data_IF_519173920892
#
_entry.id   IF_519173920892
#
_cell.length_a   1.000
_cell.length_b   1.000
_cell.length_c   1.000
_cell.angle_alpha   90.00
_cell.angle_beta   90.00
_cell.angle_gamma   90.00
#
_symmetry.space_group_name_H-M   'P 1'
#
loop_
_entity.id
_entity.type
_entity.pdbx_description
1 polymer ?
#
# COMPACT_ATOMS: atom_id res chain seq x y z
N UNK A 1 0.17 9.23 -24.40
CA UNK A 1 -1.44 9.89 -23.53
C UNK A 1 -1.09 9.53 -22.52
N UNK A 2 -1.60 10.35 -21.22
CA UNK A 2 -1.89 9.49 -20.06
C UNK A 2 -2.53 8.48 -19.70
N UNK A 3 -2.55 7.45 -19.09
CA UNK A 3 -3.79 6.31 -18.88
C UNK A 3 -4.98 6.88 -18.42
N UNK A 4 -6.16 6.14 -19.01
CA UNK A 4 -7.15 6.58 -18.28
C UNK A 4 -7.32 6.26 -16.98
N UNK A 5 -8.00 7.28 -15.79
CA UNK A 5 -8.29 6.52 -14.29
C UNK A 5 -9.11 5.52 -14.30
N UNK A 6 -8.57 4.60 -13.78
CA UNK A 6 -9.71 2.93 -13.00
C UNK A 6 -10.34 3.51 -11.74
N UNK A 7 -10.88 3.13 -11.54
CA UNK A 7 -11.91 2.92 -10.16
C UNK A 7 -11.64 1.86 -9.52
N UNK A 8 -11.60 0.87 -10.43
CA UNK A 8 -11.65 -0.57 -9.57
C UNK A 8 -10.25 -0.83 -10.75
N UNK A 9 -9.01 -1.60 -9.75
CA UNK A 9 -8.19 -2.35 -10.25
C UNK A 9 -8.57 -4.19 -10.22
N UNK A 10 -7.71 -4.93 -10.75
CA UNK A 10 -7.89 -6.18 -10.98
C UNK A 10 -6.44 -6.77 -11.41
N UNK A 11 -6.44 -8.47 -10.00
CA UNK A 11 -5.08 -8.82 -10.12
C UNK A 11 -5.59 -10.22 -10.43
N UNK A 12 -4.79 -10.86 -11.31
CA UNK A 12 -5.15 -12.23 -11.35
C UNK A 12 -4.45 -12.80 -10.09
N UNK A 13 -4.88 -14.56 -9.84
CA UNK A 13 -4.11 -14.99 -8.55
C UNK A 13 -2.09 -14.91 -8.77
N UNK A 14 -2.35 -14.97 -7.57
CA UNK A 14 -0.57 -14.81 -7.24
C UNK A 14 -0.25 -16.46 -6.85
N UNK A 15 0.02 -17.10 -8.15
CA UNK A 15 1.16 -18.52 -8.53
C UNK A 15 2.15 -18.60 -8.18
N UNK A 16 3.04 -17.28 -7.73
CA UNK A 16 4.41 -16.97 -7.77
C UNK A 16 4.70 -16.85 -6.01
N UNK A 17 3.55 -16.48 -5.14
CA UNK A 17 3.68 -16.32 -3.85
C UNK A 17 2.13 -15.89 -3.25
N UNK A 18 2.58 -14.96 -1.79
CA UNK A 18 1.30 -14.95 -1.27
C UNK A 18 0.68 -13.63 -1.26
N UNK A 19 -0.49 -13.58 -1.03
CA UNK A 19 -1.51 -11.86 -0.77
C UNK A 19 -1.81 -11.95 0.30
N UNK A 20 -1.14 -10.85 0.68
CA UNK A 20 -1.53 -10.04 2.22
C UNK A 20 -2.22 -9.03 1.98
N UNK A 21 -3.01 -9.16 2.69
CA UNK A 21 -4.50 -7.27 3.00
C UNK A 21 -3.91 -6.88 4.62
N UNK A 22 -3.05 -5.76 4.48
CA UNK A 22 -2.92 -5.02 5.30
C UNK A 22 -4.22 -3.91 6.09
N UNK A 23 -4.73 -3.54 7.44
CA UNK A 23 -5.65 -2.41 7.92
C UNK A 23 -4.92 -1.46 7.93
N UNK A 24 -5.68 -0.50 7.84
CA UNK A 24 -5.50 1.30 8.25
C UNK A 24 -4.32 1.42 8.86
N UNK A 25 -2.91 1.64 7.86
CA UNK A 25 -2.11 2.46 8.01
C UNK A 25 -1.55 3.36 8.98
N UNK A 26 -2.31 5.11 8.61
CA UNK A 26 -1.98 5.82 9.58
C UNK A 26 -0.99 6.03 9.41
N UNK A 27 0.42 6.39 9.08
CA UNK A 27 1.62 6.58 9.17
C UNK A 27 2.61 5.72 10.46
N UNK A 28 1.75 4.67 10.41
CA UNK A 28 2.59 3.57 11.55
C UNK A 28 3.46 2.62 10.91
N UNK A 29 4.61 3.12 10.05
CA UNK A 29 5.52 2.54 9.43
C UNK A 29 6.28 1.55 9.91
N UNK A 30 6.55 1.93 11.58
CA UNK A 30 7.34 0.55 12.13
C UNK A 30 6.85 -0.36 12.68
N UNK A 31 5.07 -0.36 12.78
CA UNK A 31 4.62 -1.63 12.83
C UNK A 31 4.22 -2.66 11.84
N UNK A 32 3.92 -1.76 10.40
CA UNK A 32 4.47 -2.64 9.04
C UNK A 32 5.76 -3.14 9.06
N UNK A 33 6.93 -2.61 8.62
CA UNK A 33 7.97 -3.03 9.03
C UNK A 33 7.83 -4.58 9.67
N UNK A 34 7.69 -4.35 11.03
CA UNK A 34 8.06 -5.52 11.87
C UNK A 34 7.17 -6.49 11.84
N UNK A 35 5.90 -6.28 11.13
CA UNK A 35 4.60 -7.31 10.73
C UNK A 35 5.46 -7.77 9.28
N UNK A 36 5.95 -7.13 8.19
CA UNK A 36 6.25 -7.76 7.40
C UNK A 36 7.85 -9.08 7.41
N UNK A 37 8.69 -8.33 7.84
CA UNK A 37 9.83 -8.93 8.63
C UNK A 37 9.36 -10.38 9.41
N UNK A 38 8.53 -10.29 10.56
CA UNK A 38 7.57 -11.48 10.80
C UNK A 38 7.04 -12.67 9.96
N UNK A 39 6.63 -11.75 9.02
CA UNK A 39 6.00 -13.02 8.13
C UNK A 39 7.42 -13.51 6.72
N UNK A 40 7.77 -12.73 6.99
CA UNK A 40 9.06 -13.07 6.01
C UNK A 40 8.64 -12.59 4.36
N UNK A 41 8.23 -11.59 4.37
CA UNK A 41 7.81 -11.22 2.80
C UNK A 41 8.71 -10.80 2.25
N UNK A 42 8.32 -11.21 0.94
CA UNK A 42 9.41 -11.43 -0.18
C UNK A 42 8.63 -10.19 -1.48
N UNK A 43 8.99 -9.04 -1.40
CA UNK A 43 8.90 -8.05 -2.48
C UNK A 43 8.76 -8.94 -3.89
N UNK A 44 9.61 -9.88 -4.13
CA UNK A 44 9.41 -10.66 -5.71
C UNK A 44 8.70 -11.36 -5.67
N UNK A 45 7.67 -11.89 -5.16
CA UNK A 45 7.09 -12.92 -5.16
C UNK A 45 5.31 -12.80 -3.90
N UNK A 46 5.86 -12.23 -2.97
CA UNK A 46 4.36 -12.06 -2.39
C UNK A 46 3.99 -10.34 -2.72
N UNK A 47 2.72 -9.98 -2.68
CA UNK A 47 1.81 -8.96 -2.99
C UNK A 47 1.59 -8.58 -1.51
N UNK A 48 1.30 -7.64 -1.04
CA UNK A 48 0.91 -6.57 -0.10
C UNK A 48 0.01 -5.65 -0.97
N UNK A 49 -1.42 -5.54 -0.21
CA UNK A 49 -2.24 -4.51 -0.52
C UNK A 49 -2.78 -3.93 0.67
N UNK A 50 -3.75 -2.86 0.53
CA UNK A 50 -3.95 -1.99 1.30
C UNK A 50 -5.06 -1.58 1.52
N UNK A 51 -6.28 -1.35 2.73
CA UNK A 51 -7.37 -0.72 2.79
C UNK A 51 -7.88 0.70 2.32
N UNK A 52 -6.71 1.33 2.34
CA UNK A 52 -6.87 2.65 2.40
C UNK A 52 -6.02 3.67 4.04
N UNK A 53 -6.11 4.28 3.85
CA UNK A 53 -6.07 5.48 4.76
C UNK A 53 -4.37 5.06 5.29
N UNK A 54 -3.73 5.39 4.67
CA UNK A 54 -2.14 5.17 4.31
C UNK A 54 -1.36 6.03 5.50
N UNK A 55 -2.18 7.37 5.68
CA UNK A 55 -1.30 8.51 6.33
C UNK A 55 -2.47 9.38 7.05
N UNK A 56 -1.86 10.00 7.71
CA UNK A 56 -2.37 10.94 9.13
C UNK A 56 -2.37 10.51 10.33
N UNK A 57 -2.82 10.94 11.33
CA UNK A 57 -3.13 10.27 12.83
C UNK A 57 -1.38 10.24 13.04
N UNK A 58 -0.63 9.08 12.86
CA UNK A 58 0.54 8.25 12.69
C UNK A 58 1.73 9.52 13.15
N UNK A 59 2.75 9.15 13.08
CA UNK A 59 3.84 10.47 13.14
C UNK A 59 5.19 9.80 12.22
N UNK A 60 4.68 9.01 11.05
CA UNK A 60 5.59 8.21 10.12
C UNK A 60 4.71 8.19 8.97
N UNK A 61 3.76 8.83 8.46
CA UNK A 61 3.12 9.10 7.42
C UNK A 61 3.81 9.20 6.20
N UNK A 62 5.19 9.83 5.91
CA UNK A 62 6.00 10.22 5.00
C UNK A 62 6.63 8.80 4.22
N UNK A 63 7.57 7.63 5.99
CA UNK A 63 7.75 6.69 5.68
C UNK A 63 6.69 5.51 5.33
N UNK A 64 5.38 5.53 5.41
CA UNK A 64 4.26 4.98 4.88
C UNK A 64 4.51 5.08 3.83
N UNK A 65 4.40 5.97 3.41
CA UNK A 65 4.77 6.69 1.31
C UNK A 65 5.83 6.13 0.46
N UNK A 66 7.29 6.17 1.51
CA UNK A 66 8.59 5.53 0.87
C UNK A 66 8.43 3.54 1.24
N UNK A 67 7.57 3.31 1.74
CA UNK A 67 7.12 2.09 1.96
C UNK A 67 6.33 1.30 0.65
N UNK A 68 5.38 2.03 0.69
CA UNK A 68 4.46 2.39 -0.54
C UNK A 68 5.09 2.02 -2.10
N UNK A 69 6.09 2.96 -2.12
CA UNK A 69 6.78 2.58 -4.08
C UNK A 69 7.81 1.61 -3.33
N UNK A 70 8.53 1.51 -1.98
CA UNK A 70 9.31 0.39 -1.71
C UNK A 70 9.40 -1.54 -2.25
N UNK A 71 7.97 -1.28 -1.52
CA UNK A 71 7.15 -2.62 -1.53
C UNK A 71 5.94 -2.94 -2.20
N UNK A 72 6.22 -1.70 -3.60
CA UNK A 72 5.26 -1.65 -4.52
C UNK A 72 3.55 -1.99 -4.05
N UNK A 73 3.39 -1.39 -2.91
CA UNK A 73 2.07 -1.54 -1.95
C UNK A 73 0.44 -1.86 -2.87
N UNK A 74 -0.21 -1.87 -2.59
CA UNK A 74 -1.53 -2.15 -3.56
C UNK A 74 -2.68 -1.51 -2.56
N UNK A 75 -2.90 0.07 -3.10
CA UNK A 75 -3.75 0.50 -1.75
C UNK A 75 -5.15 0.61 -2.21
N UNK A 76 -6.75 0.49 -1.74
CA UNK A 76 -7.37 1.41 -2.53
C UNK A 76 -7.62 2.73 -1.92
N UNK A 77 -8.36 3.76 -1.91
CA UNK A 77 -8.61 5.25 -1.54
C UNK A 77 -9.12 4.99 -0.39
N UNK A 78 -8.93 5.26 1.04
CA UNK A 78 -9.39 6.01 2.16
C UNK A 78 -10.41 7.08 1.93
N UNK A 79 -10.68 7.30 3.65
CA UNK A 79 -11.39 8.52 3.19
C UNK A 79 -9.84 9.54 3.73
N UNK A 80 -9.16 9.55 4.56
CA UNK A 80 -7.97 10.76 4.92
C UNK A 80 -7.39 10.81 3.07
N UNK A 81 -7.40 9.60 2.58
CA UNK A 81 -6.48 10.40 1.22
C UNK A 81 -7.65 11.33 0.36
N UNK A 82 -9.53 11.15 0.31
CA UNK A 82 -9.99 11.64 -0.43
C UNK A 82 -10.37 12.75 0.07
N UNK A 83 -9.85 13.64 1.37
CA UNK A 83 -10.10 14.80 2.06
C UNK A 83 -8.86 15.99 2.05
N UNK A 84 -7.46 15.03 2.12
CA UNK A 84 -6.36 15.27 1.05
C UNK A 84 -6.43 16.17 -0.52
N UNK A 85 -6.96 15.52 -1.26
CA UNK A 85 -7.44 15.37 -2.48
C UNK A 85 -8.48 16.89 -2.56
N UNK A 86 -9.72 17.36 -1.45
CA UNK A 86 -10.39 17.63 -1.90
C UNK A 86 -9.67 19.18 -1.04
N UNK A 87 -9.05 19.17 -0.09
CA UNK A 87 -8.12 20.52 0.35
C UNK A 87 -7.23 20.88 -0.61
N UNK A 88 -6.72 20.17 -1.63
CA UNK A 88 -5.51 20.58 -2.73
C UNK A 88 -6.89 21.09 -3.85
N UNK A 89 -7.78 20.51 -3.51
CA UNK A 89 -8.98 21.38 -4.97
C UNK A 89 -9.25 22.25 -4.30
N UNK A 90 -9.35 23.23 -3.29
CA UNK A 90 -10.07 24.53 -2.71
C UNK A 90 -11.31 23.87 -2.07
N UNK A 91 -11.70 22.68 -2.30
CA UNK A 91 -13.04 21.95 -1.42
C UNK A 91 -13.42 22.33 -0.29
N UNK A 92 -11.76 21.55 0.55
CA UNK A 92 -11.75 21.14 2.37
C UNK A 92 -11.04 22.77 2.81
N UNK A 93 -10.86 22.25 3.55
CA UNK A 93 -10.19 23.85 4.78
C UNK A 93 -9.11 23.03 5.97
N UNK A 94 -8.00 23.47 6.02
CA UNK A 94 -6.91 23.19 6.04
C UNK A 94 -6.99 22.69 8.30
N UNK A 95 -8.20 23.64 8.65
CA UNK A 95 -8.34 23.03 10.08
C UNK A 95 -9.09 21.33 10.05
N UNK A 96 -9.66 21.43 8.57
CA UNK A 96 -10.60 19.84 8.66
C UNK A 96 -9.30 18.73 8.54
N UNK A 97 -8.26 19.30 7.79
CA UNK A 97 -6.31 18.17 7.67
C UNK A 97 -5.86 18.35 8.94
N UNK A 98 -5.92 18.99 9.96
CA UNK A 98 -5.46 19.53 11.06
C UNK A 98 -6.19 18.41 12.19
N UNK A 99 -7.71 18.58 11.90
CA UNK A 99 -8.65 17.64 12.73
C UNK A 99 -8.30 15.90 12.23
N UNK A 100 -7.87 15.86 11.26
CA UNK A 100 -7.35 14.35 10.82
C UNK A 100 -5.66 13.77 11.31
N UNK A 101 -5.51 15.11 11.83
CA UNK A 101 -3.70 14.60 12.05
C UNK A 101 -3.37 14.97 10.88
N UNK A 102 -3.02 15.77 9.64
CA UNK A 102 -2.41 15.81 8.36
C UNK A 102 -1.18 16.92 8.76
N UNK A 103 -0.28 16.90 9.89
CA UNK A 103 0.07 17.79 10.34
C UNK A 103 1.44 17.19 9.61
N UNK A 104 1.92 16.46 9.08
CA UNK A 104 3.29 15.81 8.08
C UNK A 104 2.79 16.58 6.60
N UNK A 105 1.83 16.85 6.15
CA UNK A 105 1.33 17.52 5.14
C UNK A 105 1.84 19.43 5.21
N UNK A 106 1.04 19.39 6.11
CA UNK A 106 0.67 20.93 6.32
C UNK A 106 1.75 21.93 6.91
N UNK A 107 2.96 20.82 7.67
CA UNK A 107 4.06 21.62 7.73
C UNK A 107 5.35 21.86 7.03
N UNK A 108 4.71 20.76 5.67
CA UNK A 108 5.07 21.03 4.51
C UNK A 108 4.37 21.66 3.11
N UNK A 109 3.54 22.22 3.34
CA UNK A 109 2.21 23.09 2.34
C UNK A 109 2.85 23.85 1.41
N UNK A 110 4.16 24.20 1.52
CA UNK A 110 4.48 25.46 1.04
C UNK A 110 5.62 24.75 -0.41
N UNK A 111 5.79 23.64 0.21
CA UNK A 111 6.45 22.75 -1.09
C UNK A 111 5.24 22.27 -1.95
N UNK A 112 4.95 22.94 -3.23
CA UNK A 112 3.66 22.93 -3.80
C UNK A 112 4.18 21.84 -5.26
N UNK A 113 5.06 21.69 -4.94
CA UNK A 113 5.51 20.28 -6.38
C UNK A 113 5.87 19.25 -5.53
N UNK A 114 6.27 19.19 -4.32
CA UNK A 114 5.64 17.59 -3.01
C UNK A 114 4.24 17.79 -2.75
N UNK A 115 3.99 18.48 -2.52
CA UNK A 115 1.73 18.71 -2.18
C UNK A 115 1.23 17.77 -3.66
N UNK A 116 0.95 18.49 -4.49
CA UNK A 116 1.04 18.27 -5.64
C UNK A 116 1.45 16.91 -6.37
N UNK A 117 2.27 16.39 -6.23
CA UNK A 117 2.76 14.72 -6.35
C UNK A 117 2.27 14.09 -5.06
N UNK A 118 1.97 14.07 -3.83
CA UNK A 118 1.49 13.30 -2.79
C UNK A 118 -0.39 13.20 -3.68
N UNK A 119 -0.56 14.56 -4.02
CA UNK A 119 -2.09 14.95 -4.60
C UNK A 119 -2.38 14.02 -5.74
N UNK A 120 -1.39 13.88 -6.54
CA UNK A 120 -1.17 13.25 -8.34
C UNK A 120 -1.55 11.72 -7.40
N UNK A 121 -0.79 10.95 -6.78
CA UNK A 121 -0.71 9.78 -6.04
C UNK A 121 -1.96 9.54 -5.44
N UNK A 122 -2.59 9.83 -4.44
CA UNK A 122 -4.09 10.01 -3.96
C UNK A 122 -5.14 10.49 -4.94
N UNK A 123 -4.80 10.91 -6.19
CA UNK A 123 -6.10 10.82 -6.96
C UNK A 123 -5.95 9.37 -7.96
N UNK A 124 -4.82 8.86 -7.98
CA UNK A 124 -4.50 7.79 -8.90
C UNK A 124 -5.01 6.32 -8.26
N UNK A 125 -4.97 6.49 -6.85
CA UNK A 125 -5.73 4.88 -5.81
C UNK A 125 -6.92 4.86 -6.60
N UNK A 126 -7.49 3.48 -6.65
CA UNK A 126 -8.91 3.24 -6.94
C UNK A 126 -9.68 3.01 -5.70
N UNK A 127 -11.26 2.99 -6.06
CA UNK A 127 -12.19 2.96 -4.77
C UNK A 127 -12.21 1.00 -4.59
N UNK A 128 -12.05 0.69 -5.61
CA UNK A 128 -12.32 -0.82 -5.27
C UNK A 128 -10.68 -1.92 -5.89
N UNK A 129 -9.66 -2.87 -4.97
CA UNK A 129 -9.40 -3.91 -5.48
C UNK A 129 -10.05 -5.32 -5.84
N UNK A 130 -9.77 -5.34 -7.12
CA UNK A 130 -10.32 -7.06 -7.04
C UNK A 130 -9.33 -8.26 -6.90
N UNK A 131 -9.10 -8.90 -6.42
CA UNK A 131 -7.78 -10.18 -6.43
C UNK A 131 -8.67 -11.92 -6.30
N UNK A 132 -8.32 -12.50 -7.77
CA UNK A 132 -8.38 -13.62 -7.79
C UNK A 132 -7.76 -14.40 -6.66
N UNK A 133 -8.60 -15.61 -6.06
CA UNK A 133 -7.95 -16.42 -4.72
C UNK A 133 -8.12 -18.44 -5.60
N UNK A 134 -7.74 -18.91 -4.72
CA UNK A 134 -7.98 -20.38 -4.62
C UNK A 134 -9.71 -20.44 -3.73
N UNK A 135 -10.00 -19.74 -3.23
CA UNK A 135 -10.93 -19.57 -2.85
C UNK A 135 -12.20 -18.77 -3.24
N UNK A 136 -11.44 -18.28 -4.79
CA UNK A 136 -12.94 -17.48 -5.16
C UNK A 136 -12.64 -15.74 -5.41
N UNK A 137 -12.83 -15.16 -5.74
CA UNK A 137 -13.01 -13.61 -6.46
C UNK A 137 -12.71 -12.75 -4.63
N UNK A 138 -11.60 -12.36 -3.98
CA UNK A 138 -11.80 -11.42 -3.17
C UNK A 138 -11.96 -9.65 -3.53
N UNK A 139 -12.77 -9.04 -3.02
CA UNK A 139 -12.74 -7.65 -3.31
C UNK A 139 -12.18 -6.77 -2.17
N UNK A 140 -11.85 -5.53 -2.42
CA UNK A 140 -11.23 -4.90 -0.89
C UNK A 140 -11.90 -3.30 -1.35
N UNK A 141 -12.60 -2.93 0.00
CA UNK A 141 -12.87 -1.28 -0.32
C UNK A 141 -12.74 -0.92 0.87
N UNK A 142 -12.52 0.57 0.74
CA UNK A 142 -12.20 1.10 2.29
C UNK A 142 -12.84 0.66 3.38
N UNK A 143 -14.24 1.14 3.36
CA UNK A 143 -15.01 1.22 4.77
C UNK A 143 -16.25 -0.02 5.07
N UNK A 144 -16.83 -0.17 3.36
CA UNK A 144 -18.31 -0.94 3.73
C UNK A 144 -18.92 -0.86 1.97
N UNK A 145 -19.81 -1.88 1.82
CA UNK A 145 -20.46 -2.09 0.42
C UNK A 145 -22.28 -1.63 0.47
N UNK A 146 -22.44 -0.19 0.04
CA UNK A 146 -23.76 0.25 0.04
C UNK A 146 -24.73 -0.33 -0.52
N UNK A 147 -24.33 -1.77 -1.39
CA UNK A 147 -24.94 -2.61 -1.87
C UNK A 147 -25.12 -4.42 -1.63
N UNK A 148 -25.62 -5.23 -1.79
CA UNK A 148 -25.63 -6.46 -1.07
C UNK A 148 -24.87 -7.45 -2.51
N UNK A 149 -24.82 -6.64 -3.61
CA UNK A 149 -23.97 -7.17 -4.90
C UNK A 149 -22.86 -6.94 -5.51
N UNK A 150 -21.57 -7.35 -5.30
CA UNK A 150 -20.36 -7.06 -5.63
C UNK A 150 -20.26 -6.31 -7.28
N UNK A 151 -20.86 -7.16 -8.35
CA UNK A 151 -20.83 -6.52 -9.82
C UNK A 151 -21.33 -4.93 -10.07
N UNK A 152 -22.99 -5.04 -9.28
CA UNK A 152 -23.27 -3.91 -9.13
C UNK A 152 -22.48 -2.94 -8.40
N UNK A 153 -22.00 -3.01 -7.42
CA UNK A 153 -21.07 -1.86 -6.57
C UNK A 153 -19.74 -1.78 -7.55
N UNK A 154 -19.16 -2.82 -8.56
CA UNK A 154 -18.12 -2.46 -9.43
C UNK A 154 -18.85 -1.53 -10.72
N UNK A 155 -20.13 -1.55 -11.12
CA UNK A 155 -20.22 -1.12 -12.50
C UNK A 155 -20.73 0.19 -11.57
N UNK A 156 -20.92 0.21 -10.67
CA UNK A 156 -21.94 2.08 -9.87
C UNK A 156 -20.52 2.54 -9.65
N UNK A 157 -19.50 1.86 -9.15
CA UNK A 157 -17.92 2.81 -9.11
C UNK A 157 -17.74 3.23 -10.21
N UNK A 158 -17.40 2.03 -11.34
CA UNK A 158 -16.42 2.23 -12.67
C UNK A 158 -17.64 3.99 -12.96
N UNK A 159 -19.02 3.33 -13.09
CA UNK A 159 -19.38 4.84 -13.65
C UNK A 159 -19.56 6.16 -12.86
N UNK A 160 -19.45 6.08 -11.98
CA UNK A 160 -19.62 7.20 -11.01
C UNK A 160 -18.75 8.10 -10.85
N UNK A 161 -18.87 9.57 -11.00
CA UNK A 161 -17.48 10.56 -10.78
C UNK A 161 -17.08 10.68 -9.18
N UNK A 162 -15.88 11.71 -8.54
CA UNK A 162 -15.34 11.43 -7.47
C UNK A 162 -16.52 12.03 -6.47
N UNK A 163 -17.76 12.63 -6.85
CA UNK A 163 -18.71 13.16 -5.91
C UNK A 163 -19.65 12.00 -6.26
N UNK A 164 -19.31 11.32 -6.54
CA UNK A 164 -20.33 9.84 -6.83
C UNK A 164 -21.24 9.84 -5.35
N UNK A 165 -22.32 9.34 -4.76
CA UNK A 165 -22.59 8.66 -4.20
C UNK A 165 -22.28 7.17 -3.40
N UNK A 166 -22.04 6.05 -3.91
CA UNK A 166 -21.78 5.01 -4.34
C UNK A 166 -20.01 4.83 -4.01
N UNK A 167 -19.06 5.56 -4.58
CA UNK A 167 -17.71 6.10 -3.96
C UNK A 167 -18.26 7.00 -2.81
N UNK A 168 -18.52 8.20 -2.26
CA UNK A 168 -18.59 8.51 -1.08
C UNK A 168 -19.24 7.15 0.48
N UNK A 169 -20.03 6.44 -0.11
CA UNK A 169 -20.59 5.49 0.79
C UNK A 169 -19.17 4.39 1.22
N UNK A 170 -18.61 3.82 -0.16
CA UNK A 170 -17.48 2.94 0.03
C UNK A 170 -16.23 3.32 0.58
N UNK A 171 -15.72 4.54 1.47
CA UNK A 171 -15.21 5.12 1.79
C UNK A 171 -15.25 5.84 3.09
N UNK A 172 -16.71 6.13 3.69
CA UNK A 172 -16.81 6.79 4.68
C UNK A 172 -18.70 6.27 5.46
N UNK A 173 -18.54 4.97 4.94
CA UNK A 173 -19.76 4.14 5.68
C UNK A 173 -19.54 3.27 6.61
N UNK A 174 -19.59 3.67 7.83
CA UNK A 174 -19.69 2.75 9.13
C UNK A 174 -20.57 2.09 9.49
N UNK A 175 -21.66 2.30 8.70
CA UNK A 175 -22.90 1.69 8.62
C UNK A 175 -23.23 0.08 9.24
N UNK A 176 -22.12 -0.95 8.47
CA UNK A 176 -22.37 -2.52 9.18
C UNK A 176 -21.54 -2.23 10.11
N UNK A 177 -21.44 -1.36 10.61
CA UNK A 177 -19.89 -2.13 12.18
C UNK A 177 -20.51 -1.07 13.19
N UNK A 178 -21.06 -0.05 13.07
CA UNK A 178 -22.24 0.23 14.38
C UNK A 178 -22.68 -0.56 15.01
N UNK A 179 -22.35 -0.81 16.13
CA UNK A 179 -23.18 -1.47 17.55
C UNK A 179 -24.68 -1.10 17.34
N UNK A 180 -25.97 -2.47 16.82
CA UNK A 180 -27.00 -1.91 17.12
C UNK A 180 -27.26 -1.74 19.00
N UNK A 181 -28.07 -0.65 19.04
CA UNK A 181 -28.58 -0.30 20.16
C UNK A 181 -29.40 -0.98 20.71
N UNK A 182 -29.22 -1.69 22.20
CA UNK A 182 -29.64 -2.60 23.13
C UNK A 182 -30.78 -1.96 23.63
N UNK A 183 -32.40 -1.82 22.66
CA UNK A 183 -33.48 -1.27 22.90
C UNK A 183 -33.89 -2.68 24.55
N UNK A 184 -34.34 -1.26 25.07
CA UNK A 184 -35.38 -1.84 26.34
C UNK A 184 -36.68 -1.98 25.40
N UNK A 185 -37.61 -3.21 26.30
CA UNK A 185 -38.76 -3.55 25.60
C UNK A 185 -39.81 -2.22 25.35
N UNK A 186 -40.69 -2.46 23.84
CA UNK A 186 -40.84 -0.95 23.38
C UNK A 186 -42.18 -0.74 24.19
N UNK A 187 -42.57 0.60 25.07
CA UNK A 187 -44.04 0.84 25.26
C UNK A 187 -45.06 0.86 24.18
N UNK A 188 -46.40 0.59 24.88
CA UNK A 188 -47.53 0.55 23.81
C UNK A 188 -47.11 2.05 22.91
N UNK A 189 -46.38 2.91 23.70
CA UNK A 189 -46.64 4.36 22.81
C UNK A 189 -45.21 4.59 21.73
N UNK A 190 -44.33 3.98 21.88
CA UNK A 190 -42.98 3.46 21.50
C UNK A 190 -43.72 3.24 19.63
N UNK A 191 -44.65 1.74 19.75
CA UNK A 191 -45.15 1.33 18.70
C UNK A 191 -45.69 2.31 17.86
N UNK A 192 -46.21 3.51 18.06
CA UNK A 192 -46.82 3.61 17.22
C UNK A 192 -46.10 4.85 16.44
N UNK A 193 -45.43 5.64 17.11
CA UNK A 193 -43.79 6.36 16.32
C UNK A 193 -43.25 5.50 15.59
N UNK A 194 -43.15 4.40 15.86
CA UNK A 194 -42.11 3.16 15.12
C UNK A 194 -43.05 3.21 13.66
N UNK A 195 -44.31 2.88 13.62
CA UNK A 195 -45.28 2.96 12.54
C UNK A 195 -45.03 3.77 11.26
N UNK A 196 -45.19 5.00 12.24
CA UNK A 196 -45.40 6.60 11.47
C UNK A 196 -44.00 6.85 10.92
N UNK A 197 -42.91 6.75 11.51
CA UNK A 197 -41.41 6.61 10.83
C UNK A 197 -40.94 5.61 9.82
N UNK A 198 -41.99 4.01 10.25
CA UNK A 198 -42.14 2.83 9.03
C UNK A 198 -42.37 3.76 7.74
N UNK A 199 -43.75 4.11 8.05
CA UNK A 199 -44.54 4.82 7.11
C UNK A 199 -43.76 6.10 5.80
N UNK A 200 -42.99 6.90 6.80
CA UNK A 200 -41.99 8.26 5.81
C UNK A 200 -40.40 7.36 5.43
N UNK A 201 -40.47 5.65 6.01
CA UNK A 201 -39.07 5.28 5.60
C UNK A 201 -39.24 4.92 4.02
N UNK A 202 -40.41 4.32 3.58
CA UNK A 202 -40.63 3.47 2.56
C UNK A 202 -40.04 4.74 1.01
N UNK A 203 -39.36 5.51 1.13
CA UNK A 203 -38.57 6.28 0.50
C UNK A 203 -37.03 6.71 0.23
N UNK A 204 -36.32 5.66 1.25
CA UNK A 204 -34.64 5.78 1.54
C UNK A 204 -34.68 4.00 1.14
N UNK A 205 -33.53 3.88 0.16
CA UNK A 205 -33.67 2.45 -0.10
C UNK A 205 -32.62 2.06 1.86
N UNK A 206 -32.83 1.24 1.83
CA UNK A 206 -32.12 0.58 3.51
C UNK A 206 -31.05 0.15 2.99
N UNK A 207 -29.89 0.55 4.01
CA UNK A 207 -28.78 -0.12 3.78
C UNK A 207 -28.47 -1.30 4.05
N UNK A 208 -28.36 -2.36 2.96
CA UNK A 208 -28.32 -3.80 3.23
C UNK A 208 -26.88 -4.16 4.04
N UNK A 209 -27.28 -4.17 5.28
CA UNK A 209 -25.98 -5.10 6.26
C UNK A 209 -26.91 -6.70 6.05
N UNK A 210 -25.69 -7.26 5.63
CA UNK A 210 -25.54 -8.90 5.39
C UNK A 210 -24.40 -9.17 4.50
N UNK A 211 -24.40 -10.41 3.98
CA UNK A 211 -23.66 -10.70 2.77
C UNK A 211 -24.08 -10.15 1.37
N UNK A 212 -22.34 -9.88 1.10
CA UNK A 212 -22.32 -9.35 -0.10
C UNK A 212 -22.28 -10.72 -1.50
N UNK A 213 -23.10 -10.14 -2.90
CA UNK A 213 -22.90 -11.57 -3.74
C UNK A 213 -22.26 -11.29 -4.71
N UNK A 214 -22.31 -12.36 -5.85
CA UNK A 214 -20.31 -12.08 -6.77
C UNK A 214 -19.76 -11.73 -6.58
N UNK A 215 -19.07 -11.98 -4.72
CA UNK A 215 -17.72 -12.25 -4.65
C UNK A 215 -17.76 -13.11 -3.11
N UNK A 216 -16.71 -13.69 -2.97
CA UNK A 216 -16.08 -14.74 -1.70
C UNK A 216 -16.01 -14.01 -0.54
N UNK A 217 -15.49 -13.02 -0.30
CA UNK A 217 -15.15 -12.19 0.69
C UNK A 217 -15.06 -10.70 0.54
N UNK A 218 -15.22 -10.06 1.36
CA UNK A 218 -15.01 -8.37 1.14
C UNK A 218 -14.23 -8.05 2.24
N UNK A 219 -12.94 -7.27 1.84
CA UNK A 219 -11.91 -7.05 3.19
C UNK A 219 -11.69 -5.74 3.35
N UNK A 220 -12.47 -4.84 4.24
CA UNK A 220 -12.35 -3.39 4.84
C UNK A 220 -11.40 -3.17 6.04
N UNK A 221 -11.60 -1.63 6.25
CA UNK A 221 -11.23 -0.86 7.54
C UNK A 221 -12.29 0.05 7.84
N UNK A 222 -11.10 1.19 8.34
CA UNK A 222 -11.82 2.61 8.74
C UNK A 222 -12.91 2.87 9.74
N UNK A 223 -13.41 1.42 10.36
CA UNK A 223 -14.16 1.29 11.73
C UNK A 223 -13.16 0.74 12.76
N UNK A 224 -12.62 1.12 13.46
CA UNK A 224 -11.61 0.60 14.76
C UNK A 224 -11.77 -0.95 15.31
N UNK A 225 -11.82 -1.89 15.20
CA UNK A 225 -12.25 -2.98 16.04
C UNK A 225 -10.99 -3.80 16.97
N UNK A 226 -11.48 -4.00 17.63
CA UNK A 226 -10.30 -4.68 19.07
C UNK A 226 -10.23 -5.88 18.73
N UNK A 227 -10.11 -6.51 17.54
CA UNK A 227 -9.58 -7.82 16.83
C UNK A 227 -10.44 -8.23 15.20
N UNK A 228 -9.38 -8.36 14.33
CA UNK A 228 -10.47 -8.72 13.27
C UNK A 228 -11.86 -9.16 13.39
N UNK A 229 -12.75 -8.69 12.63
CA UNK A 229 -13.94 -8.86 12.75
C UNK A 229 -15.55 -9.04 11.82
N UNK A 230 -15.80 -10.20 11.45
CA UNK A 230 -16.60 -10.58 10.46
C UNK A 230 -18.37 -10.44 10.55
N UNK A 231 -18.31 -10.30 9.51
CA UNK A 231 -20.29 -10.01 9.32
C UNK A 231 -20.61 -10.38 7.74
N UNK A 232 -21.06 -11.91 8.07
CA UNK A 232 -21.27 -12.09 6.74
C UNK A 232 -19.60 -12.27 6.05
N UNK A 233 -19.66 -12.68 4.57
CA UNK A 233 -18.57 -12.31 4.06
C UNK A 233 -17.42 -11.23 4.34
N UNK A 234 -18.08 -10.08 4.72
CA UNK A 234 -17.70 -9.16 5.11
C UNK A 234 -16.35 -8.88 6.40
N UNK A 235 -15.13 -8.51 6.20
CA UNK A 235 -14.11 -8.95 7.21
C UNK A 235 -13.94 -7.49 7.51
N UNK A 236 -13.52 -7.24 8.01
CA UNK A 236 -12.87 -5.87 8.93
C UNK A 236 -11.39 -6.54 9.58
N UNK A 237 -10.27 -5.75 9.14
CA UNK A 237 -8.97 -5.77 9.28
C UNK A 237 -8.82 -4.42 9.86
N UNK A 238 -8.92 -3.08 10.11
CA UNK A 238 -9.02 -2.34 11.31
C UNK A 238 -8.62 -2.37 12.44
N UNK A 239 -7.46 -2.88 13.06
CA UNK A 239 -7.48 -3.61 14.05
C UNK A 239 -7.10 -2.29 15.20
N UNK A 240 -7.00 -0.85 14.95
CA UNK A 240 -7.24 0.33 15.07
C UNK A 240 -5.22 0.49 15.84
N UNK A 241 -4.48 0.26 15.03
CA UNK A 241 -2.84 0.68 14.85
C UNK A 241 -2.39 1.64 15.33
N UNK A 242 -2.62 3.04 14.93
CA UNK A 242 -2.73 3.94 15.47
C UNK A 242 -3.25 4.67 16.42
N UNK A 243 -3.79 3.95 17.40
CA UNK A 243 -4.82 4.30 18.68
C UNK A 243 -3.60 3.67 19.78
N UNK A 244 -3.24 2.93 19.54
CA UNK A 244 -2.38 1.68 20.31
C UNK A 244 -3.11 0.21 20.22
N UNK A 245 -4.02 0.36 19.01
CA UNK A 245 -4.31 -1.44 18.56
C UNK A 245 -3.30 -2.23 18.36
N UNK A 246 -3.34 -3.09 17.31
CA UNK A 246 -1.43 -4.08 16.39
C UNK A 246 -2.81 -3.04 15.07
N UNK A 247 -1.32 -3.65 14.31
CA UNK A 247 -1.82 -3.59 12.98
C UNK A 247 -2.20 -5.04 12.17
N UNK A 248 -3.20 -5.15 11.75
CA UNK A 248 -3.40 -6.49 11.28
C UNK A 248 -2.55 -6.73 9.64
N UNK A 249 -1.90 -7.54 9.32
CA UNK A 249 -1.80 -8.22 8.13
C UNK A 249 -2.35 -9.83 8.10
N UNK A 250 -3.20 -9.30 7.14
CA UNK A 250 -3.72 -10.86 7.12
C UNK A 250 -3.56 -11.56 5.67
N UNK A 251 -2.98 -13.11 5.61
CA UNK A 251 -2.97 -14.43 4.42
C UNK A 251 -4.41 -14.55 4.00
N UNK A 252 -4.32 -14.62 2.27
CA UNK A 252 -5.63 -14.97 2.27
C UNK A 252 -5.51 -15.90 1.89
N UNK A 253 -4.84 -17.07 1.87
CA UNK A 253 -4.94 -18.40 2.21
C UNK A 253 -5.44 -19.00 3.32
N UNK A 254 -5.22 -17.80 4.44
CA UNK A 254 -6.28 -17.70 5.68
C UNK A 254 -7.43 -17.21 5.63
N UNK A 255 -7.96 -17.12 4.73
CA UNK A 255 -9.88 -17.12 4.71
C UNK A 255 -10.68 -17.67 5.11
N UNK A 256 -10.65 -19.00 5.20
CA UNK A 256 -11.26 -20.64 5.79
C UNK A 256 -11.14 -19.97 6.64
N UNK A 257 -10.56 -19.52 7.66
CA UNK A 257 -10.54 -19.23 9.01
C UNK A 257 -11.54 -18.25 9.37
N UNK A 258 -12.05 -16.95 8.98
CA UNK A 258 -12.33 -16.59 8.78
C UNK A 258 -13.71 -15.95 8.47
N UNK A 259 -14.40 -16.88 7.32
CA UNK A 259 -15.63 -17.07 6.81
C UNK A 259 -15.66 -18.72 6.62
N UNK A 260 -16.62 -18.85 5.90
CA UNK A 260 -17.40 -19.80 5.08
C UNK A 260 -17.05 -19.82 3.70
N UNK A 261 -16.06 -20.29 2.95
CA UNK A 261 -15.50 -20.01 1.48
C UNK A 261 -15.92 -21.26 0.39
N UNK A 262 -17.49 -21.83 1.44
CA UNK A 262 -17.57 -22.76 0.51
C UNK A 262 -18.86 -22.67 -0.77
N UNK A 263 -18.69 -23.26 -1.90
CA UNK A 263 -19.40 -22.86 -2.50
C UNK A 263 -21.64 -22.60 -2.27
N UNK A 264 -21.75 -21.74 -2.11
CA UNK A 264 -22.82 -21.27 -1.85
C UNK A 264 -23.82 -21.06 -3.13
N UNK A 265 -24.34 -22.42 -3.50
CA UNK A 265 -25.29 -22.73 -4.32
C UNK A 265 -26.54 -21.88 -4.47
N UNK A 266 -26.56 -21.21 -5.34
CA UNK A 266 -28.07 -20.78 -5.95
C UNK A 266 -27.98 -20.19 -7.08
N UNK A 267 -28.72 -21.12 -8.08
CA UNK A 267 -28.21 -20.91 -9.53
C UNK A 267 -26.79 -20.90 -10.33
N UNK A 268 -26.98 -21.51 -11.80
CA UNK A 268 -26.19 -21.74 -12.23
C UNK A 268 -25.91 -20.11 -13.02
N UNK A 269 -25.38 -19.69 -12.49
CA UNK A 269 -24.67 -17.96 -13.13
C UNK A 269 -23.95 -18.39 -14.14
N UNK A 270 -23.73 -17.83 -14.78
CA UNK A 270 -22.94 -17.88 -15.84
C UNK A 270 -21.64 -17.24 -15.36
N UNK A 271 -20.05 -17.69 -15.45
CA UNK A 271 -19.29 -17.91 -14.74
C UNK A 271 -18.84 -16.33 -15.08
N UNK A 272 -18.65 -15.18 -13.43
CA UNK A 272 -18.22 -14.06 -13.38
C UNK A 272 -17.07 -13.58 -14.84
N UNK A 273 -17.66 -13.20 -15.64
CA UNK A 273 -16.28 -13.71 -16.85
C UNK A 273 -15.19 -12.58 -16.38
N UNK A 274 -14.23 -13.24 -16.65
CA UNK A 274 -12.67 -12.70 -16.40
C UNK A 274 -12.40 -11.44 -16.79
N UNK A 275 -12.22 -10.15 -16.27
CA UNK A 275 -12.03 -8.73 -16.87
C UNK A 275 -10.92 -9.00 -17.22
N UNK A 276 -10.14 -8.03 -18.13
CA UNK A 276 -8.29 -8.06 -18.41
C UNK A 276 -8.07 -7.44 -17.12
N UNK A 277 -6.67 -8.02 -16.54
CA UNK A 277 -6.48 -7.64 -15.51
C UNK A 277 -5.37 -5.92 -15.68
N UNK A 278 -5.55 -5.22 -14.82
CA UNK A 278 -4.98 -3.89 -15.27
C UNK A 278 -2.89 -4.02 -15.76
N UNK A 279 -2.60 -4.75 -16.89
CA UNK A 279 -1.52 -4.88 -16.81
C UNK A 279 -0.56 -3.84 -17.05
N UNK A 280 0.49 -3.49 -15.84
CA UNK A 280 1.20 -2.45 -15.68
C UNK A 280 2.55 -3.21 -16.94
N UNK A 281 2.52 -2.32 -17.99
CA UNK A 281 3.40 -2.84 -19.09
C UNK A 281 4.75 -2.56 -18.71
N UNK A 282 5.43 -3.62 -18.47
CA UNK A 282 6.88 -3.53 -18.05
C UNK A 282 7.78 -3.33 -19.53
N UNK A 283 8.88 -2.60 -19.19
CA UNK A 283 9.13 -1.70 -20.27
C UNK A 283 9.99 -2.64 -21.27
N UNK A 284 9.27 -3.27 -22.24
CA UNK A 284 10.14 -4.22 -22.74
C UNK A 284 11.07 -3.51 -23.48
N UNK A 285 12.51 -3.68 -23.64
CA UNK A 285 13.29 -2.98 -24.65
C UNK A 285 12.98 -2.17 -26.03
N UNK A 286 12.93 -1.42 -26.40
CA UNK A 286 12.98 -1.20 -27.90
C UNK A 286 14.19 -1.57 -28.20
N UNK A 287 14.46 -1.76 -29.35
CA UNK A 287 16.05 -2.31 -30.29
C UNK A 287 16.25 -1.15 -30.70
N UNK A 288 17.91 -1.12 -30.58
CA UNK A 288 17.97 0.15 -31.29
C UNK A 288 17.95 0.88 -32.62
N UNK A 289 17.98 1.69 -33.23
CA UNK A 289 17.62 1.64 -34.43
C UNK A 289 18.78 1.88 -35.37
N UNK A 290 18.70 1.35 -36.23
CA UNK A 290 19.79 0.84 -37.35
C UNK A 290 20.15 1.59 -37.99
N UNK A 291 21.71 1.48 -38.25
CA UNK A 291 22.58 2.39 -39.23
C UNK A 291 21.80 2.43 -40.31
N UNK A 292 21.72 3.39 -41.20
CA UNK A 292 21.59 3.36 -42.68
C UNK A 292 22.58 4.47 -43.27
N UNK A 293 23.38 3.56 -44.41
CA UNK A 293 24.22 4.23 -44.85
C UNK A 293 23.76 5.00 -46.21
N UNK A 294 24.86 5.43 -46.84
CA UNK A 294 24.54 6.33 -48.44
C UNK A 294 23.32 7.40 -48.24
N UNK A 295 23.79 8.03 -50.21
CA UNK A 295 24.96 8.80 -50.49
C UNK A 295 24.69 9.67 -51.24
N UNK A 296 25.97 10.33 -51.71
CA UNK A 296 25.52 11.97 -52.43
C UNK A 296 24.71 13.25 -52.00
N UNK A 297 25.13 14.31 -52.34
CA UNK A 297 26.42 14.90 -53.20
C UNK A 297 26.23 16.33 -52.76
N UNK A 298 27.60 16.95 -53.21
CA UNK A 298 28.03 18.21 -53.36
C UNK A 298 27.22 19.24 -52.33
N UNK A 299 27.92 20.48 -51.89
CA UNK A 299 29.07 20.72 -51.73
C UNK A 299 29.48 21.72 -50.21
N UNK A 300 30.36 22.56 -50.27
CA UNK A 300 31.69 23.42 -51.19
C UNK A 300 32.87 23.55 -49.87
N UNK A 301 33.85 24.54 -50.93
CA UNK A 301 34.98 25.70 -49.93
C UNK A 301 34.01 26.13 -48.80
N UNK A 302 35.52 26.40 -48.12
CA UNK A 302 36.45 27.25 -47.76
C UNK A 302 37.43 26.44 -47.23
N UNK A 303 38.91 27.06 -46.99
CA UNK A 303 39.91 26.40 -46.29
C UNK A 303 40.50 26.80 -44.91
N UNK A 304 41.40 25.99 -44.36
CA UNK A 304 42.25 26.53 -43.67
C UNK A 304 43.02 25.37 -43.13
N UNK A 305 44.46 25.10 -43.14
CA UNK A 305 45.59 24.29 -42.61
C UNK A 305 46.11 24.52 -41.01
N UNK A 306 46.25 23.85 -40.02
CA UNK A 306 47.78 22.97 -39.80
C UNK A 306 47.89 22.03 -39.39
N UNK A 307 49.21 21.56 -39.83
CA UNK A 307 49.31 20.03 -39.18
C UNK A 307 50.58 20.20 -37.56
N UNK A 308 50.34 19.68 -37.01
CA UNK A 308 50.81 17.83 -36.96
C UNK A 308 51.23 17.51 -35.23
N UNK A 309 51.87 16.80 -34.39
CA UNK A 309 52.77 15.33 -34.55
C UNK A 309 53.12 14.73 -33.85
N UNK A 310 53.11 13.34 -33.99
CA UNK A 310 53.69 12.09 -33.52
C UNK A 310 53.81 11.46 -31.90
N UNK A 311 54.48 10.36 -31.80
CA UNK A 311 54.23 9.40 -30.73
C UNK A 311 56.06 9.04 -30.87
N UNK A 312 57.04 8.76 -30.00
CA UNK A 312 56.20 6.83 -29.15
C UNK A 312 56.53 6.53 -27.94
N UNK A 313 57.27 4.71 -27.31
CA UNK A 313 57.70 4.70 -26.34
C UNK A 313 58.18 2.99 -26.91
N UNK A 314 58.57 2.18 -25.79
CA UNK A 314 59.28 2.22 -24.61
C UNK A 314 60.97 1.45 -24.16
N UNK A 315 60.92 0.96 -23.09
CA UNK A 315 60.50 -0.73 -23.37
C UNK A 315 60.94 -1.24 -21.75
N UNK A 316 61.17 -2.29 -21.13
CA UNK A 316 60.87 -3.29 -20.38
C UNK A 316 62.49 -3.80 -19.71
N UNK A 317 61.54 -4.85 -18.45
CA UNK A 317 62.48 -6.09 -17.88
C UNK A 317 63.70 -6.06 -17.13
N UNK A 318 64.30 -6.97 -16.41
CA UNK A 318 63.95 -8.04 -15.78
C UNK A 318 63.66 -7.83 -14.04
N UNK A 319 63.18 -8.66 -13.16
CA UNK A 319 62.90 -10.18 -13.04
C UNK A 319 64.49 -11.54 -12.44
N UNK A 320 64.18 -12.00 -11.26
CA UNK A 320 64.84 -13.59 -10.97
C UNK A 320 64.18 -13.83 -9.93
N UNK A 321 64.47 -15.56 -9.81
CA UNK A 321 64.08 -16.22 -9.13
C UNK A 321 64.36 -16.33 -7.28
N UNK A 322 63.66 -17.11 -6.13
CA UNK A 322 63.61 -18.74 -6.34
C UNK A 322 64.55 -19.23 -5.26
N UNK A 323 64.66 -20.50 -4.73
CA UNK A 323 63.34 -21.53 -4.84
C UNK A 323 63.84 -22.34 -2.89
N UNK A 324 62.76 -23.13 -2.80
CA UNK A 324 62.61 -24.20 -1.65
C UNK A 324 63.03 -24.16 -0.16
N UNK A 325 62.28 -25.01 0.79
CA UNK A 325 62.20 -26.50 1.41
C UNK A 325 61.40 -26.53 2.36
N UNK A 326 61.00 -28.15 2.42
CA UNK A 326 60.50 -28.89 3.17
C UNK A 326 59.42 -28.60 4.47
N UNK A 327 58.57 -29.39 4.73
CA UNK A 327 57.85 -29.51 5.54
C UNK A 327 57.70 -30.95 6.10
N UNK A 328 57.35 -31.27 7.44
CA UNK A 328 56.16 -32.29 8.11
C UNK A 328 55.09 -31.98 9.33
N UNK A 329 54.39 -32.30 10.23
CA UNK A 329 53.92 -33.16 11.30
C UNK A 329 52.89 -32.03 11.71
N UNK A 330 52.38 -31.86 12.79
CA UNK A 330 51.21 -33.03 12.85
C UNK A 330 49.95 -32.57 13.59
N UNK A 331 49.25 -33.66 13.72
CA UNK A 331 47.97 -33.18 14.22
C UNK A 331 46.83 -32.86 14.23
N UNK A 332 45.20 -33.39 13.63
CA UNK A 332 44.30 -32.86 13.68
C UNK A 332 43.36 -33.37 15.41
N UNK A 333 42.69 -32.58 16.02
CA UNK A 333 41.50 -32.48 15.37
C UNK A 333 40.39 -31.25 15.80
N UNK A 334 38.76 -31.18 15.40
CA UNK A 334 37.44 -30.49 15.36
C UNK A 334 37.66 -29.04 14.87
N UNK A 335 36.40 -29.25 13.69
CA UNK A 335 35.71 -28.05 13.41
C UNK A 335 34.95 -27.30 14.57
N UNK A 336 34.59 -26.35 14.69
CA UNK A 336 33.70 -25.60 15.00
C UNK A 336 32.77 -24.79 14.20
N UNK A 337 31.24 -25.02 14.49
CA UNK A 337 30.07 -25.05 13.57
C UNK A 337 30.40 -23.45 12.86
N UNK A 338 30.06 -24.08 11.66
CA UNK A 338 30.67 -21.97 10.49
C UNK A 338 29.64 -20.78 10.99
N UNK A 339 30.65 -19.71 11.24
CA UNK A 339 29.35 -18.64 11.56
C UNK A 339 28.68 -18.09 9.78
N UNK A 340 27.75 -17.99 10.01
CA UNK A 340 26.64 -17.95 8.95
C UNK A 340 27.02 -16.17 8.69
N UNK A 341 26.72 -15.68 7.31
CA UNK A 341 27.40 -14.74 7.26
C UNK A 341 26.06 -13.70 7.63
N UNK A 342 26.30 -12.55 8.05
CA UNK A 342 25.00 -11.66 8.24
C UNK A 342 24.72 -10.90 6.87
N UNK A 343 23.43 -10.73 6.52
CA UNK A 343 23.22 -10.42 5.47
C UNK A 343 23.57 -8.85 5.46
N UNK A 344 24.21 -8.32 3.97
CA UNK A 344 24.07 -6.95 4.12
C UNK A 344 22.92 -5.94 3.75
N UNK A 345 23.17 -4.52 4.05
CA UNK A 345 21.41 -3.87 3.71
C UNK A 345 21.40 -3.51 1.93
N UNK A 346 20.22 -3.92 1.65
CA UNK A 346 19.96 -4.43 0.24
C UNK A 346 20.06 -3.21 -0.75
N UNK A 347 20.83 -2.91 -1.15
CA UNK A 347 21.02 -1.56 -1.62
C UNK A 347 20.52 -1.15 -3.28
N UNK A 348 19.53 -0.49 -3.74
CA UNK A 348 19.07 0.75 -4.26
C UNK A 348 18.67 -0.45 -5.72
N UNK A 349 17.21 -0.74 -5.81
CA UNK A 349 16.68 -0.82 -7.33
C UNK A 349 16.23 0.70 -8.04
N UNK A 350 16.39 0.70 -9.25
CA UNK A 350 15.61 2.16 -9.83
C UNK A 350 14.65 1.42 -10.61
N UNK A 351 13.14 2.12 -10.46
CA UNK A 351 12.12 1.56 -10.82
C UNK A 351 11.81 3.28 -11.97
N UNK A 352 11.54 3.23 -12.80
CA UNK A 352 11.05 4.14 -13.78
C UNK A 352 9.49 3.90 -13.09
N UNK A 353 8.75 4.54 -12.14
CA UNK A 353 7.64 5.47 -12.07
C UNK A 353 7.41 6.18 -10.51
N UNK A 354 7.17 7.15 -10.83
CA UNK A 354 7.19 8.68 -10.14
C UNK A 354 7.69 8.44 -8.50
N UNK A 355 9.24 8.44 -8.54
CA UNK A 355 10.00 9.00 -7.61
C UNK A 355 9.15 9.76 -6.63
N UNK A 356 8.92 9.99 -5.43
CA UNK A 356 8.24 10.44 -4.21
C UNK A 356 9.60 10.93 -3.48
N UNK A 357 10.76 11.46 -3.77
CA UNK A 357 11.76 11.97 -3.38
C UNK A 357 11.83 12.62 -2.31
N UNK A 358 11.00 12.07 -1.07
CA UNK A 358 11.13 12.06 0.15
C UNK A 358 13.00 12.30 0.79
N UNK A 359 13.04 13.49 0.95
CA UNK A 359 14.26 14.29 1.62
C UNK A 359 13.88 14.49 3.00
N UNK A 360 14.82 13.23 3.80
CA UNK A 360 14.50 13.07 5.31
C UNK A 360 15.66 14.02 5.32
N UNK A 361 15.35 15.23 6.45
CA UNK A 361 15.99 16.04 7.14
C UNK A 361 16.55 15.08 8.21
N UNK A 362 17.68 14.54 8.30
CA UNK A 362 18.09 14.10 9.66
C UNK A 362 18.44 15.34 10.47
N UNK A 363 17.57 15.45 11.50
CA UNK A 363 18.19 16.18 12.67
C UNK A 363 17.50 15.16 14.23
N UNK A 364 18.64 15.25 14.91
CA UNK A 364 18.22 15.02 16.30
C UNK A 364 17.49 13.75 16.86
N UNK A 365 17.79 12.46 16.41
CA UNK A 365 17.70 11.29 17.37
C UNK A 365 19.21 11.06 17.99
N UNK A 366 19.69 11.51 18.95
CA UNK A 366 20.94 11.37 19.68
C UNK A 366 20.86 12.30 21.02
N UNK A 367 20.06 11.69 22.10
CA UNK A 367 20.75 11.45 23.88
C UNK A 367 19.63 11.33 24.27
N UNK A 368 19.63 10.01 25.24
CA UNK A 368 19.17 10.24 26.51
C UNK A 368 19.43 8.64 26.77
N UNK A 369 21.03 8.13 27.35
CA UNK A 369 21.44 7.14 27.68
C UNK A 369 23.25 7.85 28.01
N UNK A 370 22.99 8.31 29.32
CA UNK A 370 23.96 7.99 30.78
C UNK A 370 23.99 9.82 31.82
N UNK A 371 23.41 9.34 33.06
CA UNK A 371 23.15 9.64 33.99
C UNK A 371 22.26 9.11 35.18
N UNK A 372 22.53 8.94 35.93
CA UNK A 372 23.37 8.79 36.89
C UNK A 372 23.29 8.12 38.63
N UNK A 373 23.33 7.16 39.13
CA UNK A 373 22.96 6.68 40.42
C UNK A 373 23.78 7.66 41.41
N UNK A 374 23.10 8.26 42.23
CA UNK A 374 23.94 8.24 43.66
C UNK A 374 23.28 9.33 44.09
N UNK A 375 23.18 8.95 45.72
CA UNK A 375 22.63 9.94 46.78
C UNK A 375 20.50 10.10 46.82
N UNK A 376 20.02 10.49 47.84
CA UNK A 376 20.53 10.17 49.07
C UNK A 376 20.25 11.15 50.33
N UNK A 377 19.47 11.69 50.32
CA UNK A 377 19.11 12.47 51.72
C UNK A 377 17.78 12.29 52.52
N UNK A 378 17.61 11.70 53.46
CA UNK A 378 16.68 12.89 54.49
C UNK A 378 16.01 13.67 54.43
N UNK A 379 14.45 13.26 54.84
CA UNK A 379 13.19 13.28 55.44
C UNK A 379 13.96 14.92 56.42
N UNK A 380 12.76 15.90 56.56
CA UNK A 380 12.11 16.31 58.10
C UNK A 380 11.36 17.85 57.17
N UNK A 381 10.45 17.89 57.61
CA UNK A 381 9.29 18.47 58.34
C UNK A 381 8.07 19.56 56.76
#
# INVERSE_FOLDING_TARGET
>A
MKEPYRAVHRYPRNDSGRDFVVGDLHGCFTQLRTELEARHFDPQRDRLFAVGDLVDRGPQSDSVLEAVEQFGIKSVKGNHEEVILRWHAGEEQALSLLGNGADWLLDRADDREWVKAIATYMASLPYLIEIETEHGLVGIVHADSPVSDWNRLVADIERERSDGKTRRKAIWSRTRWKAQPSHPAPSRNTLRSLLDKARHSVRGEAHVVGRIDNVTAVIVGHTPVTAVTTKDNVINIDTGAVYGGKLTIMDLADLPQWIDVSPHSTVAVDEPGWREPVMARSAVSAPAPAVNVDAASADTAVEHDVALAERPAPPDVPAATAERRDVPQNETPRLAPESRPVPEPLTSFVSNGMHITVRMSMHSIVSEQQQGATTGATRRR
#
